data_IF_230960047673
#
_entry.id   IF_230960047673
#
_cell.length_a   1.000
_cell.length_b   1.000
_cell.length_c   1.000
_cell.angle_alpha   90.00
_cell.angle_beta   90.00
_cell.angle_gamma   90.00
#
_symmetry.space_group_name_H-M   'P 1'
#
loop_
_entity.id
_entity.type
_entity.pdbx_description
1 polymer ?
#
# COMPACT_ATOMS: atom_id res chain seq x y z
N UNK A 1 -0.16 -1.43 -13.92
CA UNK A 1 0.04 -1.35 -12.52
C UNK A 1 0.43 -0.21 -11.63
N UNK A 2 -0.89 0.33 -11.01
CA UNK A 2 -0.42 1.75 -10.29
C UNK A 2 -0.31 1.11 -8.61
N UNK A 3 1.02 1.27 -7.85
CA UNK A 3 0.86 1.43 -6.64
C UNK A 3 0.86 2.21 -6.12
N UNK A 4 0.06 2.51 -4.82
CA UNK A 4 -0.48 3.92 -3.87
C UNK A 4 0.53 3.13 -2.22
N UNK A 5 1.36 4.26 -2.12
CA UNK A 5 2.29 4.19 -0.58
C UNK A 5 1.69 4.91 -0.28
N UNK A 6 1.09 4.78 1.03
CA UNK A 6 0.54 6.02 2.43
C UNK A 6 1.55 5.29 3.81
N UNK A 7 2.26 6.15 4.26
CA UNK A 7 3.52 5.66 5.53
C UNK A 7 2.81 6.39 6.90
N UNK A 8 2.81 5.47 7.84
CA UNK A 8 2.11 5.48 9.02
C UNK A 8 2.58 6.83 9.58
N UNK A 9 3.43 8.08 8.96
CA UNK A 9 3.49 8.88 9.79
C UNK A 9 2.68 10.14 9.27
N UNK A 10 1.72 9.22 8.09
CA UNK A 10 0.65 10.34 7.22
C UNK A 10 -0.54 10.31 7.94
N UNK A 11 -0.94 9.56 8.77
CA UNK A 11 -2.01 8.96 9.34
C UNK A 11 -3.06 8.27 8.20
N UNK A 12 -3.94 8.12 9.19
CA UNK A 12 -5.22 6.97 8.79
C UNK A 12 -5.88 7.26 7.97
N UNK A 13 -6.01 8.99 7.62
CA UNK A 13 -7.49 9.18 7.39
C UNK A 13 -7.09 9.54 5.53
N UNK A 14 -5.72 9.48 5.13
CA UNK A 14 -5.46 9.49 3.52
C UNK A 14 -6.05 8.95 2.91
N UNK A 15 -6.81 7.77 2.99
CA UNK A 15 -7.52 6.96 1.80
C UNK A 15 -8.76 8.17 1.37
N UNK A 16 -8.81 8.76 2.69
CA UNK A 16 -10.50 9.46 2.72
C UNK A 16 -10.50 10.95 2.13
N UNK A 17 -9.05 11.35 2.30
CA UNK A 17 -8.68 12.47 1.81
C UNK A 17 -8.27 12.70 0.38
N UNK A 18 -8.13 11.66 -0.08
CA UNK A 18 -7.46 11.80 -1.31
C UNK A 18 -7.90 9.98 -2.08
N UNK A 19 -9.18 10.14 -2.46
CA UNK A 19 -10.07 8.99 -2.64
C UNK A 19 -9.43 8.60 -4.27
N UNK A 20 -9.39 9.52 -5.26
CA UNK A 20 -9.04 9.31 -6.15
C UNK A 20 -7.78 8.77 -6.09
N UNK A 21 -6.48 8.66 -5.57
CA UNK A 21 -5.01 7.77 -6.06
C UNK A 21 -5.49 6.55 -5.23
N UNK A 22 -6.40 6.04 -3.81
CA UNK A 22 -6.72 4.90 -3.35
C UNK A 22 -7.25 4.58 -4.32
N UNK A 23 -8.05 4.91 -5.16
CA UNK A 23 -9.57 4.12 -6.03
C UNK A 23 -8.73 4.00 -7.13
N UNK A 24 -7.14 4.22 -7.85
CA UNK A 24 -6.84 4.24 -9.39
C UNK A 24 -5.86 3.26 -9.08
N UNK A 25 -5.45 2.94 -8.05
CA UNK A 25 -3.99 2.18 -7.44
C UNK A 25 -4.64 0.82 -7.57
N UNK A 26 -3.88 -0.09 -8.05
CA UNK A 26 -4.06 -2.00 -7.75
C UNK A 26 -3.60 -2.40 -6.46
N UNK A 27 -2.65 -1.80 -5.91
CA UNK A 27 -2.38 -2.48 -4.48
C UNK A 27 -1.65 -0.86 -3.49
N UNK A 28 -2.07 -0.84 -2.37
CA UNK A 28 -1.38 -0.43 -1.60
C UNK A 28 -1.00 -0.77 -0.66
N UNK A 29 0.57 0.20 -0.21
CA UNK A 29 1.42 -0.24 0.34
C UNK A 29 1.77 0.66 1.70
N UNK A 30 1.36 0.14 2.99
CA UNK A 30 1.87 0.63 4.17
C UNK A 30 2.88 0.57 4.13
N UNK A 31 4.04 2.03 4.61
CA UNK A 31 5.37 2.31 4.68
C UNK A 31 5.44 2.16 6.03
N UNK A 32 7.13 2.27 6.29
CA UNK A 32 7.51 3.12 7.88
C UNK A 32 6.67 1.96 8.64
N UNK A 33 6.46 0.71 9.23
CA UNK A 33 5.91 0.21 9.84
C UNK A 33 6.16 0.47 11.31
N UNK A 34 7.78 0.21 11.46
CA UNK A 34 8.63 0.50 12.59
C UNK A 34 8.62 1.93 13.26
N UNK A 35 7.38 2.64 13.12
CA UNK A 35 7.29 3.78 13.42
C UNK A 35 5.91 3.96 14.05
N UNK A 36 4.72 2.92 13.55
CA UNK A 36 3.46 2.61 14.06
C UNK A 36 3.08 3.02 15.16
N UNK A 37 3.85 2.48 15.91
CA UNK A 37 3.43 2.89 17.44
C UNK A 37 4.10 3.89 17.83
N UNK A 38 4.80 4.36 17.30
CA UNK A 38 5.63 5.91 18.00
C UNK A 38 4.59 6.71 17.75
N UNK A 39 3.81 6.90 16.70
CA UNK A 39 2.71 8.05 16.02
C UNK A 39 1.69 7.57 16.16
N UNK A 40 0.83 6.20 17.70
CA UNK A 40 -0.39 5.98 17.26
C UNK A 40 -1.30 5.30 16.27
N UNK A 41 -0.19 5.01 15.27
CA UNK A 41 -0.95 4.64 14.23
C UNK A 41 -2.04 3.22 14.14
N UNK A 42 -3.45 3.70 13.85
CA UNK A 42 -4.45 2.55 13.64
C UNK A 42 -4.47 2.46 12.48
N UNK A 43 -3.60 1.32 12.67
CA UNK A 43 -3.33 0.38 10.89
C UNK A 43 -4.56 -0.10 10.62
N UNK A 44 -5.80 -0.65 11.51
CA UNK A 44 -7.13 -0.95 11.20
C UNK A 44 -8.05 -0.42 10.86
N UNK A 45 -7.66 0.97 11.64
CA UNK A 45 -8.74 2.30 10.71
C UNK A 45 -8.42 2.45 9.65
N UNK A 46 -6.66 2.23 8.75
CA UNK A 46 -6.07 2.57 7.73
C UNK A 46 -7.13 1.67 6.50
N UNK A 47 -6.83 0.54 7.16
CA UNK A 47 -7.47 -0.83 6.33
C UNK A 47 -9.24 -0.88 5.88
N UNK A 48 -9.89 -0.04 7.02
CA UNK A 48 -11.30 0.21 6.77
C UNK A 48 -11.43 1.33 5.65
N UNK A 49 -10.72 2.33 6.00
CA UNK A 49 -10.68 3.70 5.07
C UNK A 49 -10.66 3.09 3.75
N UNK A 50 -9.10 1.98 3.49
CA UNK A 50 -8.82 1.79 2.40
C UNK A 50 -9.95 1.10 1.33
N UNK A 51 -10.24 -0.07 2.10
CA UNK A 51 -11.58 -0.82 1.60
C UNK A 51 -12.86 0.07 1.55
N UNK A 52 -12.92 1.25 2.49
CA UNK A 52 -14.19 2.17 2.12
C UNK A 52 -13.97 2.94 1.00
N UNK A 53 -12.78 3.03 0.08
CA UNK A 53 -12.81 3.82 -1.12
C UNK A 53 -12.34 2.36 -2.01
N UNK A 54 -12.03 1.83 -1.91
CA UNK A 54 -11.60 0.10 -3.12
C UNK A 54 -12.08 -0.58 -2.10
N UNK A 55 -12.53 -1.35 -2.22
CA UNK A 55 -12.97 -2.43 -1.52
C UNK A 55 -12.04 -3.63 -2.34
N UNK A 56 -11.41 -4.28 -1.51
CA UNK A 56 -11.09 -5.54 -1.84
C UNK A 56 -9.21 -5.38 -2.37
N UNK A 57 -9.15 -4.51 -2.54
CA UNK A 57 -8.07 -3.83 -3.09
C UNK A 57 -6.71 -4.37 -1.92
N UNK A 58 -5.36 -5.23 -2.70
CA UNK A 58 -4.44 -5.67 -1.90
C UNK A 58 -3.68 -4.79 -0.83
N UNK A 59 -3.54 -4.90 0.43
CA UNK A 59 -2.52 -4.13 1.08
C UNK A 59 -1.35 -4.92 1.57
N UNK A 60 -0.58 -4.35 1.34
CA UNK A 60 1.02 -4.69 1.73
C UNK A 60 1.91 -3.99 3.10
N UNK A 61 2.20 -4.76 4.04
CA UNK A 61 2.58 -3.76 4.72
C UNK A 61 4.20 -3.61 4.86
N UNK A 62 5.43 -2.67 5.33
CA UNK A 62 6.41 -3.04 5.09
C UNK A 62 7.23 -1.71 6.01
N UNK A 63 8.62 -2.35 6.90
CA UNK A 63 8.92 -0.98 6.71
C UNK A 63 10.51 -1.57 6.29
N UNK A 64 11.27 -1.11 5.33
CA UNK A 64 12.45 -1.07 4.90
C UNK A 64 13.48 -0.84 6.08
N UNK A 65 13.78 -0.11 6.86
CA UNK A 65 14.45 -0.08 8.18
C UNK A 65 14.54 -1.40 9.00
N UNK A 66 13.37 -1.67 9.36
CA UNK A 66 13.28 -3.11 10.25
C UNK A 66 13.46 -4.30 9.08
N UNK A 67 13.35 -4.15 7.67
CA UNK A 67 13.30 -5.16 6.98
C UNK A 67 12.14 -5.93 6.46
N UNK A 68 11.27 -5.67 7.08
CA UNK A 68 9.93 -6.38 7.17
C UNK A 68 8.79 -6.24 5.76
N UNK A 69 8.34 -7.38 5.78
CA UNK A 69 7.58 -6.88 4.79
C UNK A 69 7.94 -6.92 3.22
N UNK A 70 9.52 -6.92 2.84
CA UNK A 70 10.14 -6.10 1.68
C UNK A 70 9.94 -7.58 0.85
N UNK A 71 10.73 -9.21 1.50
CA UNK A 71 10.58 -10.24 0.41
C UNK A 71 8.88 -10.33 -0.10
N UNK A 72 7.84 -9.95 0.89
CA UNK A 72 6.76 -10.02 0.09
C UNK A 72 6.33 -9.17 -0.99
N UNK A 73 6.78 -7.94 -0.49
CA UNK A 73 6.55 -7.00 -1.77
C UNK A 73 7.38 -7.59 -2.66
N UNK A 74 8.38 -7.89 -2.88
CA UNK A 74 9.68 -8.87 -3.94
C UNK A 74 8.64 -9.43 -4.86
N UNK A 75 7.88 -10.28 -3.94
CA UNK A 75 7.40 -11.70 -4.48
C UNK A 75 6.32 -11.24 -5.33
N UNK A 76 5.56 -9.89 -4.52
CA UNK A 76 3.99 -9.25 -5.23
C UNK A 76 4.45 -8.72 -6.36
N UNK A 77 5.66 -7.76 -6.62
CA UNK A 77 5.94 -7.45 -7.99
C UNK A 77 6.78 -8.63 -8.79
N UNK A 78 7.02 -9.46 -8.94
CA UNK A 78 7.88 -10.42 -9.58
C UNK A 78 6.24 -11.07 -10.44
N UNK A 79 5.41 -11.26 -9.06
CA UNK A 79 4.44 -12.06 -9.68
C UNK A 79 3.28 -11.32 -10.80
N UNK A 80 3.65 -9.60 -10.46
CA UNK A 80 2.66 -9.41 -11.60
C UNK A 80 4.03 -8.49 -12.70
N UNK A 81 4.93 -8.75 -12.90
CA UNK A 81 5.87 -8.24 -13.72
C UNK A 81 5.40 -9.02 -15.34
N UNK A 82 4.62 -9.72 -15.75
CA UNK A 82 4.24 -10.19 -16.81
C UNK A 82 3.29 -9.22 -17.84
N UNK A 83 1.76 -8.37 -16.51
CA UNK A 83 1.36 -7.33 -16.82
C UNK A 83 2.00 -5.94 -17.11
N UNK A 84 3.21 -6.03 -16.84
CA UNK A 84 4.49 -4.61 -17.37
C UNK A 84 5.29 -4.85 -18.52
N UNK A 85 5.56 -5.92 -18.77
CA UNK A 85 6.33 -6.89 -20.21
C UNK A 85 5.14 -6.77 -21.24
N UNK A 86 3.91 -6.90 -21.03
CA UNK A 86 2.44 -6.77 -21.76
C UNK A 86 2.42 -5.43 -22.66
N UNK A 87 2.27 -4.34 -21.40
CA UNK A 87 2.24 -3.31 -21.49
C UNK A 87 3.30 -2.37 -22.28
N UNK A 88 4.18 -3.07 -21.95
CA UNK A 88 5.22 -2.21 -23.29
C UNK A 88 5.49 -2.76 -24.41
N UNK A 89 5.09 -3.90 -25.02
CA UNK A 89 4.91 -4.47 -26.17
C UNK A 89 3.73 -3.92 -27.14
N UNK A 90 2.73 -2.60 -26.89
CA UNK A 90 2.01 -1.78 -27.35
C UNK A 90 2.49 -0.83 -27.47
#
# INVERSE_FOLDING_TARGET
>A
MHLVLVSTTEGEDKPLKYPTIFNTADVAIVTKLDLADAVEFDLEALIRNIHGVRPGMPILKVSTRAGQGIEELEQFLVAHRTDLEAARAV
#
